data_IF_194799864462
#
_entry.id   IF_194799864462
#
_cell.length_a   1.000
_cell.length_b   1.000
_cell.length_c   1.000
_cell.angle_alpha   90.00
_cell.angle_beta   90.00
_cell.angle_gamma   90.00
#
_symmetry.space_group_name_H-M   'P 1'
#
loop_
_entity.id
_entity.type
_entity.pdbx_description
1 polymer ?
#
# COMPACT_ATOMS: atom_id res chain seq x y z
N UNK A 1 39.79 43.54 -48.44
CA UNK A 1 38.99 43.13 -46.72
C UNK A 1 38.00 42.17 -47.19
N UNK A 2 38.35 40.62 -46.73
CA UNK A 2 37.13 40.14 -46.47
C UNK A 2 36.64 39.48 -45.27
N UNK A 3 35.55 39.97 -44.30
CA UNK A 3 34.97 39.38 -43.62
C UNK A 3 34.15 37.90 -43.61
N UNK A 4 35.13 37.18 -42.74
CA UNK A 4 34.51 36.25 -41.63
C UNK A 4 33.95 36.10 -41.10
N UNK A 5 31.68 36.07 -41.49
CA UNK A 5 30.94 35.88 -40.84
C UNK A 5 31.45 34.48 -40.19
N UNK A 6 31.43 34.31 -38.59
CA UNK A 6 31.44 33.28 -37.32
C UNK A 6 29.41 33.14 -37.20
N UNK A 7 29.21 31.93 -37.62
CA UNK A 7 28.02 31.59 -37.25
C UNK A 7 28.31 30.63 -35.69
N UNK A 8 28.06 31.39 -34.97
CA UNK A 8 27.68 30.31 -33.15
C UNK A 8 26.81 29.87 -33.89
N UNK A 9 26.39 28.11 -33.38
CA UNK A 9 25.51 27.59 -33.36
C UNK A 9 25.05 27.46 -32.10
N UNK A 10 24.30 28.22 -31.70
CA UNK A 10 23.56 27.90 -30.09
C UNK A 10 22.24 26.32 -30.09
N UNK A 11 23.27 25.16 -29.47
CA UNK A 11 22.89 23.97 -29.10
C UNK A 11 21.58 24.55 -27.99
N UNK A 12 20.40 24.20 -28.25
CA UNK A 12 19.58 24.12 -26.90
C UNK A 12 19.26 23.09 -26.51
N UNK A 13 20.03 22.91 -25.37
CA UNK A 13 19.58 21.21 -25.08
C UNK A 13 18.23 21.36 -24.78
N UNK A 14 17.19 21.11 -25.09
CA UNK A 14 15.93 20.67 -24.61
C UNK A 14 15.80 19.07 -23.64
N UNK A 15 16.09 19.71 -22.08
CA UNK A 15 15.95 18.50 -21.18
C UNK A 15 13.74 18.43 -21.30
N UNK A 16 13.82 17.28 -21.76
CA UNK A 16 12.38 17.19 -21.44
C UNK A 16 12.23 16.46 -20.09
N UNK A 17 11.93 16.75 -19.12
CA UNK A 17 11.23 16.87 -17.61
C UNK A 17 10.23 15.15 -18.46
N UNK A 18 10.50 14.37 -18.73
CA UNK A 18 9.58 12.86 -18.38
C UNK A 18 9.26 12.64 -16.69
N UNK A 19 7.47 13.05 -16.95
CA UNK A 19 7.28 12.96 -15.53
C UNK A 19 6.58 11.73 -15.37
N UNK A 20 7.03 10.80 -14.76
CA UNK A 20 6.52 9.53 -14.17
C UNK A 20 4.96 9.58 -14.21
N UNK A 21 4.48 8.54 -15.40
CA UNK A 21 2.98 8.11 -15.30
C UNK A 21 2.24 7.72 -14.35
N UNK A 22 0.96 8.26 -13.59
CA UNK A 22 0.49 7.15 -12.92
C UNK A 22 -0.36 6.43 -13.85
N UNK A 23 -0.34 5.07 -13.10
CA UNK A 23 -0.57 3.68 -14.15
C UNK A 23 -1.83 3.40 -12.67
N UNK A 24 -3.19 3.24 -13.29
CA UNK A 24 -4.12 2.76 -12.59
C UNK A 24 -3.63 0.71 -12.76
N UNK A 25 -3.87 0.39 -11.14
CA UNK A 25 -3.73 -1.00 -10.96
C UNK A 25 -4.71 -2.03 -10.82
N UNK A 26 -6.29 -0.82 -10.87
CA UNK A 26 -7.42 -1.47 -11.10
C UNK A 26 -8.55 -0.79 -12.54
N UNK A 27 -8.91 -1.79 -13.24
CA UNK A 27 -9.42 -1.03 -14.67
C UNK A 27 -10.78 -0.62 -14.24
N UNK A 28 -11.53 -1.15 -12.94
CA UNK A 28 -12.87 -0.99 -13.08
C UNK A 28 -13.89 -2.11 -13.90
N UNK A 29 -12.91 -2.95 -14.45
CA UNK A 29 -13.96 -3.75 -15.09
C UNK A 29 -14.12 -5.74 -14.48
N UNK A 30 -13.19 -5.29 -14.11
CA UNK A 30 -12.14 -6.80 -13.71
C UNK A 30 -10.72 -6.90 -13.01
N UNK A 31 -10.68 -8.54 -12.27
CA UNK A 31 -9.57 -8.63 -11.46
C UNK A 31 -8.29 -8.56 -12.58
N UNK A 32 -7.96 -8.11 -13.69
CA UNK A 32 -6.92 -8.48 -14.58
C UNK A 32 -6.08 -7.80 -13.86
N UNK A 33 -4.54 -8.56 -14.18
CA UNK A 33 -3.59 -7.94 -13.40
C UNK A 33 -3.47 -8.38 -11.64
N UNK A 34 -3.96 -8.95 -11.20
CA UNK A 34 -4.52 -9.24 -9.29
C UNK A 34 -4.81 -11.26 -9.61
N UNK A 35 -4.45 -11.52 -8.84
CA UNK A 35 -4.48 -12.74 -8.39
C UNK A 35 -5.38 -13.05 -6.84
N UNK A 36 -6.15 -13.84 -6.46
CA UNK A 36 -6.66 -13.85 -5.32
C UNK A 36 -5.81 -14.86 -4.71
N UNK A 37 -5.63 -14.48 -3.05
CA UNK A 37 -5.27 -15.50 -2.52
C UNK A 37 -6.17 -15.59 -0.74
N UNK A 38 -6.86 -17.10 -0.94
CA UNK A 38 -8.04 -16.94 -0.04
C UNK A 38 -7.73 -18.35 0.64
N UNK A 39 -7.19 -18.68 1.79
CA UNK A 39 -6.96 -20.20 2.00
C UNK A 39 -8.22 -20.66 2.34
N UNK A 40 -9.56 -20.25 2.77
CA UNK A 40 -10.75 -21.14 2.54
C UNK A 40 -10.97 -21.68 1.33
N UNK A 41 -11.35 -20.70 0.16
CA UNK A 41 -11.64 -21.46 -1.19
C UNK A 41 -10.43 -22.68 -1.83
N UNK A 42 -9.32 -22.85 -1.37
CA UNK A 42 -8.68 -23.79 -1.38
C UNK A 42 -9.56 -25.04 -0.77
N UNK A 43 -10.14 -24.96 0.59
CA UNK A 43 -10.75 -26.00 0.78
C UNK A 43 -12.21 -26.38 0.27
N UNK A 44 -13.08 -25.39 -0.04
CA UNK A 44 -14.17 -25.15 -0.62
C UNK A 44 -14.73 -24.22 -1.46
N UNK A 45 -14.55 -24.77 -3.21
CA UNK A 45 -14.33 -23.99 -3.93
C UNK A 45 -15.88 -23.31 -4.61
N UNK A 46 -16.74 -23.76 -3.25
CA UNK A 46 -18.30 -23.00 -3.89
C UNK A 46 -18.39 -22.05 -2.54
N UNK A 47 -17.70 -21.72 -2.01
CA UNK A 47 -17.17 -20.23 -1.83
C UNK A 47 -17.43 -19.14 -2.22
N UNK A 48 -18.15 -17.91 -1.80
CA UNK A 48 -17.71 -17.13 -2.56
C UNK A 48 -16.36 -15.96 -2.58
N UNK A 49 -15.70 -15.72 -3.95
CA UNK A 49 -14.74 -14.52 -3.92
C UNK A 49 -15.10 -13.04 -3.05
N UNK A 50 -14.43 -13.41 -2.09
CA UNK A 50 -14.62 -11.88 -1.64
C UNK A 50 -14.47 -10.57 -2.22
N UNK A 51 -13.48 -10.29 -3.23
CA UNK A 51 -13.30 -9.67 -4.34
C UNK A 51 -14.06 -9.59 -5.60
N UNK A 52 -14.83 -8.20 -5.87
CA UNK A 52 -16.09 -8.28 -6.83
C UNK A 52 -15.94 -6.85 -7.23
N UNK A 53 -16.53 -6.28 -8.55
CA UNK A 53 -16.24 -5.34 -8.76
C UNK A 53 -17.90 -5.14 -8.84
N UNK A 54 -18.09 -3.81 -8.04
CA UNK A 54 -19.76 -3.54 -8.08
C UNK A 54 -19.73 -1.85 -8.49
N UNK A 55 -20.51 -1.59 -9.60
CA UNK A 55 -20.42 -0.38 -10.24
C UNK A 55 -19.37 0.67 -10.66
N UNK A 56 -18.39 -0.60 -11.04
CA UNK A 56 -17.24 0.15 -11.14
C UNK A 56 -15.96 0.33 -10.55
N UNK A 57 -16.19 0.07 -9.24
CA UNK A 57 -15.33 -0.16 -8.07
C UNK A 57 -14.89 -1.39 -7.57
N UNK A 58 -13.55 -1.87 -7.23
CA UNK A 58 -13.57 -2.77 -6.49
C UNK A 58 -13.77 -2.71 -5.31
N UNK A 59 -14.48 -3.94 -4.49
CA UNK A 59 -15.04 -4.44 -3.51
C UNK A 59 -14.44 -5.78 -2.43
N UNK A 60 -13.90 -5.28 -1.51
CA UNK A 60 -13.46 -6.58 -0.44
C UNK A 60 -14.93 -6.68 0.05
N UNK A 61 -15.53 -7.99 0.50
CA UNK A 61 -16.75 -8.23 0.85
C UNK A 61 -16.08 -8.49 2.40
N UNK A 62 -15.07 -8.53 2.73
CA UNK A 62 -14.66 -8.85 3.85
C UNK A 62 -14.04 -10.35 4.48
N UNK A 63 -15.30 -11.32 4.06
CA UNK A 63 -14.84 -12.55 3.93
C UNK A 63 -15.12 -13.58 2.87
N UNK A 64 -14.90 -14.90 2.24
CA UNK A 64 -13.69 -15.15 3.75
C UNK A 64 -12.58 -14.59 3.40
N UNK A 65 -11.84 -14.41 4.45
CA UNK A 65 -10.80 -13.72 4.42
C UNK A 65 -9.68 -14.09 4.00
N UNK A 66 -8.60 -13.33 3.37
CA UNK A 66 -7.47 -13.52 2.28
C UNK A 66 -7.23 -12.22 1.61
N UNK A 67 -6.71 -12.38 0.71
CA UNK A 67 -5.60 -11.11 0.03
C UNK A 67 -6.27 -11.12 -1.82
N UNK A 68 -6.29 -10.02 -1.98
CA UNK A 68 -5.87 -9.60 -3.56
C UNK A 68 -4.52 -9.23 -3.69
N UNK A 69 -4.02 -9.94 -4.69
CA UNK A 69 -2.55 -9.52 -4.77
C UNK A 69 -2.43 -9.09 -6.20
N UNK A 70 -1.20 -8.24 -6.34
CA UNK A 70 -0.93 -7.75 -7.95
C UNK A 70 -0.13 -9.03 -8.47
N UNK A 71 -0.27 -9.29 -9.77
CA UNK A 71 0.88 -10.52 -10.70
C UNK A 71 2.28 -9.78 -10.97
N UNK A 72 2.44 -8.85 -10.82
CA UNK A 72 3.93 -7.65 -10.84
C UNK A 72 4.20 -7.39 -9.06
N UNK A 73 5.75 -7.58 -9.77
CA UNK A 73 6.35 -6.69 -8.34
C UNK A 73 6.78 -5.43 -8.57
N UNK A 74 6.65 -4.97 -7.51
CA UNK A 74 7.12 -3.12 -7.74
C UNK A 74 8.27 -3.17 -6.65
N UNK A 75 9.12 -1.71 -7.50
CA UNK A 75 10.03 -1.57 -6.59
C UNK A 75 10.20 0.52 -6.80
N UNK A 76 10.07 1.59 -6.03
CA UNK A 76 10.28 2.43 -5.64
C UNK A 76 9.06 3.06 -6.82
N UNK A 77 8.05 3.21 -5.60
CA UNK A 77 6.70 3.58 -6.30
C UNK A 77 6.18 4.50 -4.98
N UNK A 78 5.09 5.47 -5.71
CA UNK A 78 3.85 5.76 -4.91
C UNK A 78 2.77 4.93 -5.42
N UNK A 79 2.02 4.47 -4.31
CA UNK A 79 0.95 3.87 -4.41
C UNK A 79 -0.06 4.90 -3.81
N UNK A 80 -1.46 5.35 -4.31
CA UNK A 80 -2.41 5.84 -4.04
C UNK A 80 -3.72 4.88 -4.00
N UNK A 81 -4.47 5.08 -3.13
CA UNK A 81 -5.33 4.15 -2.94
C UNK A 81 -7.27 4.77 -2.54
N UNK A 82 -8.03 5.15 -2.70
CA UNK A 82 -8.76 5.90 -2.13
C UNK A 82 -10.11 4.78 -2.00
N UNK A 83 -10.08 4.52 -0.54
CA UNK A 83 -11.12 3.47 0.01
C UNK A 83 -12.30 4.18 0.59
N UNK A 84 -13.61 3.42 1.14
CA UNK A 84 -13.96 3.44 2.25
C UNK A 84 -14.87 2.47 3.16
N UNK A 85 -15.35 2.40 4.02
CA UNK A 85 -16.36 1.45 4.86
C UNK A 85 -17.76 1.97 4.32
N UNK A 86 -18.00 0.74 3.39
CA UNK A 86 -19.28 1.00 3.23
C UNK A 86 -20.90 1.13 4.22
N UNK A 87 -20.66 0.28 4.92
CA UNK A 87 -21.59 0.04 5.95
C UNK A 87 -20.94 -0.14 7.57
N UNK A 88 -20.56 -0.96 8.11
CA UNK A 88 -20.16 -0.83 9.42
C UNK A 88 -18.24 -0.51 9.35
N UNK A 89 -17.92 -0.05 10.20
CA UNK A 89 -16.61 0.13 10.49
C UNK A 89 -15.38 -1.21 10.52
N UNK A 90 -14.78 -1.49 10.14
CA UNK A 90 -14.10 -3.13 10.42
C UNK A 90 -12.57 -3.00 10.41
N UNK A 91 -11.89 -4.10 9.36
CA UNK A 91 -10.38 -4.32 9.17
C UNK A 91 -10.38 -4.03 7.76
N UNK A 92 -9.68 -3.55 7.41
CA UNK A 92 -8.89 -3.61 5.88
C UNK A 92 -7.36 -3.10 6.08
N UNK A 93 -6.48 -3.87 4.99
CA UNK A 93 -5.26 -3.45 4.81
C UNK A 93 -4.50 -3.32 3.36
N UNK A 94 -3.58 -2.49 2.99
CA UNK A 94 -2.77 -2.23 2.35
C UNK A 94 -1.60 -2.75 2.58
N UNK A 95 -0.82 -4.05 1.61
CA UNK A 95 -0.39 -4.84 2.00
C UNK A 95 1.41 -4.26 1.13
N UNK A 96 2.37 -3.78 1.60
CA UNK A 96 3.74 -3.20 0.71
C UNK A 96 4.45 -4.58 0.62
N UNK A 97 5.50 -4.76 -0.74
CA UNK A 97 6.48 -5.19 -1.04
C UNK A 97 5.57 -6.77 -0.39
N UNK A 98 4.39 -7.24 -1.12
CA UNK A 98 4.02 -8.57 -0.89
C UNK A 98 5.00 -9.71 -1.37
N UNK A 99 5.19 -10.97 -0.85
CA UNK A 99 6.37 -11.83 -1.16
C UNK A 99 6.04 -13.28 -0.94
N UNK A 100 6.14 -14.51 -0.54
CA UNK A 100 6.07 -15.76 0.08
C UNK A 100 4.49 -15.41 0.79
N UNK A 101 3.96 -16.25 0.00
CA UNK A 101 2.36 -16.29 0.36
C UNK A 101 2.00 -16.79 1.70
N UNK A 102 0.94 -16.82 2.62
CA UNK A 102 0.54 -17.13 3.47
C UNK A 102 2.27 -17.92 4.55
N UNK A 103 2.83 -16.78 4.72
CA UNK A 103 4.27 -16.71 5.79
C UNK A 103 3.31 -16.50 7.10
N UNK A 104 2.62 -15.77 7.62
CA UNK A 104 2.24 -15.51 9.06
C UNK A 104 0.91 -16.13 9.02
N UNK A 105 0.10 -16.89 10.35
CA UNK A 105 -1.24 -17.39 10.47
C UNK A 105 -1.73 -18.41 9.39
N UNK A 106 -0.80 -18.58 8.47
CA UNK A 106 -1.45 -19.31 6.92
C UNK A 106 -2.30 -18.62 6.07
N UNK A 107 -2.01 -17.68 6.17
CA UNK A 107 -2.63 -16.11 5.82
C UNK A 107 -2.48 -15.47 5.31
N UNK A 108 -1.52 -14.52 5.81
CA UNK A 108 -0.79 -13.14 5.29
C UNK A 108 0.13 -13.63 4.61
N UNK A 109 0.46 -12.54 3.38
CA UNK A 109 1.90 -12.80 2.79
C UNK A 109 3.48 -12.15 3.69
N UNK A 110 4.19 -12.61 3.58
CA UNK A 110 5.35 -11.77 4.03
C UNK A 110 5.47 -10.36 3.24
N UNK A 111 5.26 -9.15 4.14
CA UNK A 111 5.19 -7.50 3.70
C UNK A 111 5.52 -6.55 5.20
N UNK A 112 5.16 -5.56 4.63
CA UNK A 112 5.14 -4.72 5.62
C UNK A 112 3.28 -4.18 5.14
N UNK A 113 2.60 -4.02 6.44
CA UNK A 113 1.06 -3.74 5.89
C UNK A 113 0.93 -2.17 6.42
N UNK A 114 0.70 -1.36 5.70
CA UNK A 114 -0.04 -0.44 5.95
C UNK A 114 -1.46 -0.35 6.29
N UNK A 115 -1.85 -0.28 7.35
CA UNK A 115 -3.26 -0.72 7.83
C UNK A 115 -4.09 0.40 7.37
N UNK A 116 -5.54 0.01 7.40
CA UNK A 116 -6.62 0.99 6.81
C UNK A 116 -7.80 0.71 7.86
N UNK A 117 -7.14 -0.07 8.86
CA UNK A 117 -8.56 -0.30 9.57
C UNK A 117 -8.83 0.94 10.57
N UNK A 118 -10.40 1.02 10.22
CA UNK A 118 -11.46 2.31 11.16
C UNK A 118 -10.40 2.73 12.34
N UNK A 119 -10.39 4.20 12.32
CA UNK A 119 -9.70 4.49 13.73
C UNK A 119 -8.01 4.14 13.87
N UNK A 120 -7.06 3.24 12.66
CA UNK A 120 -6.02 3.22 12.49
C UNK A 120 -5.43 2.80 11.57
N UNK A 121 -5.68 3.93 10.59
CA UNK A 121 -5.33 4.03 9.77
C UNK A 121 -3.65 4.82 9.17
N UNK A 122 -2.72 4.25 8.91
CA UNK A 122 -1.47 4.38 8.48
C UNK A 122 -0.27 3.77 9.80
N UNK A 123 -1.38 3.12 10.59
CA UNK A 123 -0.02 2.06 11.42
C UNK A 123 0.51 1.17 10.59
N UNK A 124 1.73 0.63 10.56
CA UNK A 124 2.26 -0.31 10.25
C UNK A 124 2.62 -1.63 10.87
N UNK A 125 2.14 -3.00 10.39
CA UNK A 125 2.03 -3.88 10.75
C UNK A 125 3.60 -4.91 9.83
N UNK A 126 3.78 -5.71 10.94
CA UNK A 126 5.47 -6.33 10.75
C UNK A 126 5.03 -7.61 10.43
N UNK A 127 5.24 -8.17 9.14
CA UNK A 127 4.43 -9.31 8.62
C UNK A 127 5.80 -10.26 8.19
N UNK A 128 6.31 -10.67 9.12
CA UNK A 128 7.73 -11.21 8.68
C UNK A 128 8.78 -10.70 8.03
N UNK A 129 8.59 -9.12 8.11
CA UNK A 129 9.82 -8.00 7.29
C UNK A 129 9.31 -7.06 8.44
N UNK A 130 10.37 -6.12 8.83
CA UNK A 130 10.63 -5.45 9.58
C UNK A 130 10.56 -4.11 8.84
N UNK A 131 10.52 -3.01 9.67
CA UNK A 131 10.66 -1.62 9.57
C UNK A 131 10.85 -0.51 10.88
N UNK A 132 11.63 0.23 11.26
CA UNK A 132 11.75 0.97 12.26
C UNK A 132 11.26 2.63 12.02
N UNK A 133 10.71 3.13 13.29
CA UNK A 133 10.24 4.53 13.01
C UNK A 133 11.14 5.15 13.95
N UNK A 134 11.07 6.57 13.98
CA UNK A 134 10.93 7.14 15.47
C UNK A 134 10.94 7.27 16.43
N UNK A 135 10.74 6.67 17.90
CA UNK A 135 10.60 6.56 18.79
C UNK A 135 9.91 5.28 18.99
N UNK A 136 10.53 4.35 18.33
CA UNK A 136 10.02 3.10 18.24
C UNK A 136 9.39 2.60 19.77
N UNK A 137 9.87 2.65 20.99
CA UNK A 137 9.11 1.92 22.17
C UNK A 137 8.33 2.52 22.45
N UNK A 138 7.94 4.16 21.77
CA UNK A 138 6.32 4.74 22.28
C UNK A 138 5.60 4.20 21.29
N UNK A 139 5.83 3.56 19.99
CA UNK A 139 4.87 3.60 18.76
C UNK A 139 4.52 1.99 18.97
N UNK A 140 5.37 1.06 19.80
CA UNK A 140 5.35 -0.61 19.45
C UNK A 140 5.28 -0.98 20.97
N UNK A 141 5.88 -0.33 21.86
CA UNK A 141 5.59 -1.02 23.65
C UNK A 141 7.04 -1.32 23.74
N UNK A 142 7.64 -2.39 24.61
CA UNK A 142 8.94 -2.74 25.06
C UNK A 142 9.54 -3.56 24.47
N UNK A 143 10.64 -3.51 23.69
CA UNK A 143 11.72 -3.81 22.97
C UNK A 143 11.55 -4.70 23.21
N UNK A 144 11.24 -6.04 24.38
CA UNK A 144 11.95 -7.35 24.45
C UNK A 144 10.29 -8.14 24.00
N UNK A 145 9.55 -7.33 23.66
CA UNK A 145 8.05 -7.75 22.89
C UNK A 145 7.91 -7.72 21.51
N UNK A 146 9.20 -7.09 21.09
CA UNK A 146 8.96 -6.88 19.26
C UNK A 146 9.57 -7.89 18.78
N UNK A 147 8.80 -8.38 17.61
CA UNK A 147 8.77 -9.42 16.56
C UNK A 147 8.45 -8.80 15.05
N UNK A 148 8.28 -10.16 14.24
CA UNK A 148 7.90 -10.42 13.00
C UNK A 148 7.08 -11.20 13.03
N UNK A 149 6.61 -12.44 13.67
CA UNK A 149 6.11 -13.75 14.00
C UNK A 149 5.07 -13.41 14.84
N UNK A 150 4.15 -14.56 15.08
CA UNK A 150 3.46 -14.72 15.89
C UNK A 150 3.96 -14.87 17.22
N UNK A 151 2.71 -14.29 17.77
CA UNK A 151 2.73 -13.84 19.72
C UNK A 151 3.72 -13.00 19.90
N UNK A 152 4.00 -11.83 18.69
CA UNK A 152 4.86 -11.30 19.71
C UNK A 152 4.44 -9.71 18.87
N UNK A 153 4.88 -8.09 19.33
CA UNK A 153 4.57 -6.93 18.95
C UNK A 153 4.92 -6.98 17.97
N UNK A 154 3.94 -6.63 16.82
CA UNK A 154 4.35 -6.44 15.49
C UNK A 154 4.02 -5.10 14.61
N UNK A 155 2.50 -4.61 16.10
CA UNK A 155 2.09 -3.20 15.67
C UNK A 155 3.12 -2.15 15.82
N UNK A 156 3.15 -1.19 15.12
CA UNK A 156 4.29 0.16 15.03
C UNK A 156 2.74 1.13 14.88
N UNK A 157 2.39 2.08 15.89
CA UNK A 157 1.14 2.97 15.51
C UNK A 157 1.70 4.13 14.82
N UNK A 158 0.36 4.73 14.25
CA UNK A 158 0.92 5.82 13.64
C UNK A 158 1.02 7.51 14.33
N UNK A 159 1.19 8.39 13.83
CA UNK A 159 1.68 9.63 14.62
C UNK A 159 0.35 10.37 14.85
N UNK A 160 -0.77 10.33 14.49
CA UNK A 160 -1.84 10.86 14.44
C UNK A 160 -2.89 10.23 14.57
N UNK A 161 -3.58 11.11 15.24
CA UNK A 161 -5.20 10.18 15.44
C UNK A 161 -6.43 11.45 14.89
N UNK A 162 -7.32 10.56 14.20
CA UNK A 162 -8.64 11.71 13.25
C UNK A 162 -8.05 11.70 11.95
N UNK A 163 -7.30 11.04 11.10
CA UNK A 163 -7.13 11.75 10.07
C UNK A 163 -7.86 10.90 9.25
N UNK A 164 -8.43 10.07 9.45
CA UNK A 164 -9.73 9.31 8.80
C UNK A 164 -10.66 10.39 8.77
N UNK A 165 -11.90 10.14 7.48
CA UNK A 165 -12.94 11.00 7.39
C UNK A 165 -14.02 9.88 7.99
N UNK A 166 -14.94 10.67 8.25
CA UNK A 166 -16.43 10.18 9.10
C UNK A 166 -17.08 8.72 8.08
N UNK A 167 -17.51 7.47 8.59
CA UNK A 167 -17.70 6.69 8.51
C UNK A 167 -18.33 6.41 7.30
N UNK A 168 -18.21 6.17 6.42
CA UNK A 168 -19.03 6.18 5.10
C UNK A 168 -18.32 7.07 3.51
N UNK A 169 -17.50 8.40 4.04
CA UNK A 169 -16.51 8.67 3.06
C UNK A 169 -15.53 8.06 3.00
N UNK A 170 -15.00 9.03 1.05
CA UNK A 170 -13.56 8.36 1.20
C UNK A 170 -12.72 8.99 1.71
N UNK A 171 -12.17 7.99 2.02
CA UNK A 171 -10.63 8.39 2.59
C UNK A 171 -9.40 8.34 1.33
N UNK A 172 -8.36 9.24 1.29
CA UNK A 172 -7.29 8.65 0.28
C UNK A 172 -6.04 8.42 1.28
N UNK A 173 -5.08 7.10 0.65
CA UNK A 173 -4.29 6.87 1.52
C UNK A 173 -3.22 6.43 0.23
N UNK A 174 -2.06 7.41 0.95
CA UNK A 174 -0.69 7.56 0.40
C UNK A 174 0.42 7.00 0.41
N UNK A 175 0.91 5.87 -0.11
CA UNK A 175 2.48 5.26 0.27
C UNK A 175 3.12 5.59 -0.66
N UNK A 176 4.39 6.17 -0.37
CA UNK A 176 5.75 5.97 -0.66
C UNK A 176 6.73 5.02 -0.53
N UNK A 177 7.17 3.93 -1.23
CA UNK A 177 7.88 3.36 -0.55
C UNK A 177 9.41 3.98 -2.22
N UNK A 178 10.62 4.03 -1.29
CA UNK A 178 11.72 4.55 -2.00
C UNK A 178 12.60 3.60 -1.20
N UNK A 179 13.69 2.57 -1.71
CA UNK A 179 14.74 1.85 -1.19
C UNK A 179 14.24 1.08 -0.06
N UNK A 180 14.46 1.59 1.21
CA UNK A 180 14.14 0.68 2.64
C UNK A 180 13.23 1.68 3.28
N UNK A 181 12.55 2.92 2.39
CA UNK A 181 11.92 3.71 3.38
C UNK A 181 10.43 3.94 2.46
N UNK A 182 9.50 3.81 3.99
CA UNK A 182 8.25 3.43 3.82
C UNK A 182 7.21 5.25 4.54
N UNK A 183 6.91 5.58 3.53
CA UNK A 183 6.08 7.23 4.34
C UNK A 183 4.61 7.16 3.67
N UNK A 184 3.60 7.55 4.62
CA UNK A 184 2.75 7.10 4.73
C UNK A 184 1.67 8.25 4.92
N UNK A 185 0.60 8.81 4.26
CA UNK A 185 -0.65 9.67 4.21
C UNK A 185 -1.53 9.32 4.15
N UNK A 186 -2.80 9.85 5.25
CA UNK A 186 -4.23 9.51 5.19
C UNK A 186 -4.69 11.24 5.02
N UNK A 187 -5.72 11.12 3.96
CA UNK A 187 -5.83 12.44 3.88
C UNK A 187 -5.07 13.75 4.20
N UNK A 188 -4.09 13.45 3.61
CA UNK A 188 -3.07 14.56 3.63
C UNK A 188 -2.33 14.64 4.65
N UNK A 189 -2.84 13.94 5.93
CA UNK A 189 -1.96 14.11 7.19
C UNK A 189 -0.64 13.03 6.75
N UNK A 190 0.62 13.37 7.08
CA UNK A 190 1.90 12.60 7.18
C UNK A 190 1.48 11.74 8.65
N UNK A 191 1.15 10.04 8.11
CA UNK A 191 0.57 9.60 9.40
C UNK A 191 1.73 8.69 9.97
N UNK A 192 2.41 8.04 8.82
CA UNK A 192 4.04 7.36 9.21
C UNK A 192 5.16 7.52 8.45
N UNK A 193 6.10 7.24 8.57
CA UNK A 193 7.47 7.28 7.62
C UNK A 193 8.09 6.39 8.67
N UNK A 194 8.76 5.35 8.12
CA UNK A 194 9.89 4.12 8.52
C UNK A 194 10.89 4.09 7.54
N UNK A 195 12.07 3.41 8.11
CA UNK A 195 12.98 3.42 7.53
C UNK A 195 13.82 2.14 8.04
N UNK A 196 14.92 1.48 7.16
CA UNK A 196 15.85 0.04 7.61
C UNK A 196 14.35 -0.57 7.42
N UNK A 197 13.68 -0.36 6.24
CA UNK A 197 12.89 -1.67 5.75
C UNK A 197 13.17 -2.99 5.44
N UNK A 198 13.27 -3.96 5.47
CA UNK A 198 14.06 -5.58 5.18
C UNK A 198 13.28 -5.64 3.67
N UNK A 199 12.08 -5.31 3.52
CA UNK A 199 11.59 -5.60 2.37
C UNK A 199 11.84 -4.24 1.12
N UNK A 200 12.17 -4.23 0.36
CA UNK A 200 12.50 -3.13 -0.73
C UNK A 200 11.50 -3.21 -1.72
N UNK A 201 10.98 -4.68 -2.43
CA UNK A 201 10.59 -4.43 -3.53
C UNK A 201 9.46 -5.78 -3.26
N UNK A 202 8.14 -5.80 -4.03
CA UNK A 202 7.39 -6.93 -3.88
C UNK A 202 5.95 -6.79 -4.91
N UNK A 203 5.43 -7.14 -4.50
CA UNK A 203 3.39 -7.49 -4.70
C UNK A 203 2.88 -6.16 -3.80
N UNK A 204 1.81 -5.76 -4.69
CA UNK A 204 0.87 -4.97 -3.65
C UNK A 204 -0.53 -5.87 -3.04
N UNK A 205 -0.99 -6.03 -1.78
CA UNK A 205 -2.02 -7.15 -1.83
C UNK A 205 -3.15 -5.71 -1.15
N UNK A 206 -4.24 -6.18 -1.08
CA UNK A 206 -5.36 -5.94 -0.51
C UNK A 206 -6.19 -6.69 0.11
N UNK A 207 -6.29 -6.61 1.81
CA UNK A 207 -7.46 -7.51 2.49
C UNK A 207 -8.86 -7.38 2.44
N UNK A 208 -9.29 -8.55 2.28
CA UNK A 208 -10.63 -9.00 3.16
C UNK A 208 -10.48 -9.42 4.42
N UNK A 209 -10.60 -8.72 5.11
CA UNK A 209 -10.42 -8.85 6.98
C UNK A 209 -11.66 -9.01 7.34
N UNK A 210 -12.83 -8.87 7.21
CA UNK A 210 -13.89 -9.09 8.11
C UNK A 210 -15.01 -7.60 7.93
N UNK A 211 -14.54 -7.15 7.25
CA UNK A 211 -15.77 -6.06 6.57
C UNK A 211 -15.16 -5.57 5.48
N UNK A 212 -17.03 -4.94 4.80
CA UNK A 212 -17.12 -4.37 3.19
C UNK A 212 -16.39 -2.87 3.03
N UNK A 213 -15.21 -3.16 2.39
CA UNK A 213 -14.35 -2.41 2.06
C UNK A 213 -14.68 -1.54 -0.01
N UNK A 214 -15.32 -0.54 -0.43
CA UNK A 214 -15.00 0.23 -1.60
C UNK A 214 -13.91 0.71 -1.57
N UNK A 215 -12.99 0.55 -2.67
CA UNK A 215 -12.13 1.23 -4.04
C UNK A 215 -12.40 1.35 -5.00
N UNK A 216 -12.63 2.80 -4.83
CA UNK A 216 -12.69 3.39 -6.23
C UNK A 216 -11.61 3.97 -7.09
N UNK A 217 -10.49 3.70 -6.12
CA UNK A 217 -9.11 4.11 -7.01
C UNK A 217 -7.94 3.49 -6.47
N UNK A 218 -6.82 2.73 -6.96
CA UNK A 218 -5.09 2.10 -6.83
C UNK A 218 -4.84 2.63 -7.81
N UNK A 219 -3.80 3.41 -7.19
CA UNK A 219 -3.01 3.59 -8.77
C UNK A 219 -1.84 3.91 -8.15
N UNK A 220 -0.79 3.67 -9.02
CA UNK A 220 0.38 3.81 -8.70
C UNK A 220 1.41 4.44 -10.16
N UNK A 221 2.29 5.79 -9.34
CA UNK A 221 3.70 5.74 -10.08
C UNK A 221 4.85 5.90 -9.94
N UNK A 222 5.69 5.49 -10.36
CA UNK A 222 7.16 5.23 -10.04
C UNK A 222 7.65 6.41 -9.87
N UNK A 223 9.02 6.19 -8.38
CA UNK A 223 9.48 7.73 -8.27
C UNK A 223 11.12 7.66 -7.83
N UNK A 224 11.53 8.67 -7.59
CA UNK A 224 12.75 8.51 -7.51
C UNK A 224 13.48 9.75 -6.46
N UNK A 225 12.92 10.15 -5.67
CA UNK A 225 12.59 10.82 -4.31
C UNK A 225 11.12 10.98 -3.56
N UNK A 226 11.24 10.22 -1.88
CA UNK A 226 10.33 10.92 -1.37
C UNK A 226 9.82 12.31 -1.05
N UNK A 227 8.47 12.03 -1.28
CA UNK A 227 7.98 13.22 -1.19
C UNK A 227 8.32 14.35 0.35
N UNK A 228 8.22 15.47 0.38
CA UNK A 228 8.59 16.49 1.82
C UNK A 228 7.70 16.42 2.89
#
# INVERSE_FOLDING_TARGET
>A
MTAKFLFSLFFILCCSVVYAQETSLFNGKDLTGWHIDVPALDKDTNLRNPFIIRNGMLVSLGEPQGHLITDKIYQNYRVEVQYRFAGAPGNCGLLLHASTPRSLYGMFPKSIESQMMHQNAGDFWCIVENIEVPEMEKRRGPKENWGITEGKERRVRNLTDNSEKPLGEWNTMIVECLNDQIKVWVNGDMVNHGFNCTAQKGQIALQAEGAEVEFRKVALTPITKISE
#
